data_IF_265241322693
#
_entry.id   IF_265241322693
#
_cell.length_a   1.000
_cell.length_b   1.000
_cell.length_c   1.000
_cell.angle_alpha   90.00
_cell.angle_beta   90.00
_cell.angle_gamma   90.00
#
_symmetry.space_group_name_H-M   'P 1'
#
loop_
_entity.id
_entity.type
_entity.pdbx_description
1 polymer ?
#
# COMPACT_ATOMS: atom_id res chain seq x y z
N UNK A 1 13.59 -7.71 -0.99
CA UNK A 1 12.39 -6.58 -0.04
C UNK A 1 11.35 -7.13 -0.69
N UNK A 2 10.34 -7.74 0.83
CA UNK A 2 9.02 -7.72 0.93
C UNK A 2 8.28 -6.82 1.37
N UNK A 3 8.93 -6.62 2.62
CA UNK A 3 8.01 -5.34 3.64
C UNK A 3 9.15 -4.01 3.27
N UNK A 4 8.44 -2.70 3.43
CA UNK A 4 8.86 -1.44 3.89
C UNK A 4 8.37 -1.33 4.82
N UNK A 5 9.54 -0.91 5.89
CA UNK A 5 8.95 -0.70 7.50
C UNK A 5 9.14 0.74 7.82
N UNK A 6 8.63 1.23 8.56
CA UNK A 6 8.78 2.51 8.81
C UNK A 6 8.51 2.80 10.85
N UNK A 7 9.86 2.94 11.57
CA UNK A 7 9.31 2.82 12.80
C UNK A 7 9.69 4.08 13.70
N UNK A 8 9.27 3.63 14.63
CA UNK A 8 9.52 5.04 15.64
C UNK A 8 8.42 6.51 15.67
N UNK A 9 7.51 5.92 15.17
CA UNK A 9 6.44 6.98 14.90
C UNK A 9 6.04 7.28 16.00
N UNK A 10 5.63 8.69 16.40
CA UNK A 10 4.48 8.61 17.83
C UNK A 10 2.92 8.45 17.35
N UNK A 11 2.15 8.31 18.58
CA UNK A 11 1.19 8.06 18.19
C UNK A 11 0.17 8.88 17.33
N UNK A 12 0.46 10.12 17.53
CA UNK A 12 0.05 11.37 16.86
C UNK A 12 0.14 11.57 15.42
N UNK A 13 1.34 11.33 15.21
CA UNK A 13 1.60 10.69 13.67
C UNK A 13 0.49 9.61 13.14
N UNK A 14 0.98 8.47 13.76
CA UNK A 14 0.36 7.45 13.03
C UNK A 14 -1.57 7.73 13.21
N UNK A 15 -1.81 8.48 14.07
CA UNK A 15 -3.31 8.85 14.00
C UNK A 15 -3.05 10.09 12.99
N UNK A 16 -2.63 10.77 12.62
CA UNK A 16 -2.25 11.74 11.74
C UNK A 16 -2.70 11.03 10.23
N UNK A 17 -1.55 9.87 9.97
CA UNK A 17 -1.43 8.97 8.55
C UNK A 17 -2.98 8.10 8.99
N UNK A 18 -3.13 7.93 9.79
CA UNK A 18 -4.85 7.22 9.57
C UNK A 18 -5.91 8.08 9.15
N UNK A 19 -5.84 9.32 9.78
CA UNK A 19 -7.00 9.89 9.35
C UNK A 19 -6.80 10.07 7.34
N UNK A 20 -5.36 10.66 7.46
CA UNK A 20 -5.28 10.95 5.92
C UNK A 20 -5.34 9.26 4.81
N UNK A 21 -5.28 8.45 5.17
CA UNK A 21 -5.54 6.91 4.85
C UNK A 21 -7.29 6.95 4.36
N UNK A 22 -7.89 7.27 5.36
CA UNK A 22 -9.47 7.06 5.61
C UNK A 22 -10.13 7.99 4.56
N UNK A 23 -9.57 9.51 4.30
CA UNK A 23 -9.86 10.59 3.78
C UNK A 23 -9.41 10.48 2.59
N UNK A 24 -8.69 9.54 2.00
CA UNK A 24 -8.00 9.02 0.38
C UNK A 24 -8.73 8.08 -0.08
N UNK A 25 -9.73 6.76 1.28
CA UNK A 25 -10.81 6.22 1.09
C UNK A 25 -9.91 5.13 0.48
N UNK A 26 -8.52 4.87 1.44
CA UNK A 26 -7.85 3.73 1.51
C UNK A 26 -7.91 2.63 2.34
N UNK A 27 -9.31 2.62 3.07
CA UNK A 27 -9.60 1.86 4.26
C UNK A 27 -9.59 0.64 3.81
N UNK A 28 -9.54 -0.33 4.49
CA UNK A 28 -9.71 -2.04 3.86
C UNK A 28 -10.95 -2.18 4.72
N UNK A 29 -11.61 -1.68 5.45
CA UNK A 29 -12.62 -2.21 6.11
C UNK A 29 -12.01 -3.27 8.06
N UNK A 30 -11.19 -3.47 7.94
CA UNK A 30 -10.40 -3.73 9.08
C UNK A 30 -9.38 -2.72 9.76
N UNK A 31 -9.82 -2.71 10.38
CA UNK A 31 -8.71 -1.39 11.99
C UNK A 31 -7.53 -1.80 11.26
N UNK A 32 -6.01 -0.96 11.35
CA UNK A 32 -4.93 -0.75 10.79
C UNK A 32 -4.99 -1.40 9.63
N UNK A 33 -5.52 -1.60 8.49
CA UNK A 33 -4.99 -2.01 7.32
C UNK A 33 -5.67 -1.46 6.53
N UNK A 34 -5.07 -0.58 5.43
CA UNK A 34 -5.03 0.22 4.13
C UNK A 34 -5.22 -0.72 2.48
N UNK A 35 -5.06 0.15 1.95
CA UNK A 35 -5.44 -0.56 0.78
C UNK A 35 -4.21 0.81 0.04
N UNK A 36 -3.06 0.55 -0.54
CA UNK A 36 -2.49 1.52 -1.48
C UNK A 36 -2.89 1.03 -2.83
N UNK A 37 -3.29 1.93 -3.78
CA UNK A 37 -3.72 1.61 -5.31
C UNK A 37 -2.47 1.42 -6.14
N UNK A 38 -2.29 0.48 -6.86
CA UNK A 38 -1.23 0.56 -7.85
C UNK A 38 -1.48 1.18 -9.23
N UNK A 39 -0.89 2.07 -9.38
CA UNK A 39 -0.89 2.76 -10.95
C UNK A 39 -1.50 1.76 -11.60
N UNK A 40 -2.26 1.76 -12.80
CA UNK A 40 -2.44 0.89 -14.30
C UNK A 40 -1.52 0.77 -15.38
N UNK A 41 -1.09 1.68 -15.18
CA UNK A 41 0.27 2.12 -16.14
C UNK A 41 1.50 0.98 -15.64
N UNK A 42 1.55 0.59 -14.85
CA UNK A 42 2.47 -0.07 -13.71
C UNK A 42 2.34 -1.62 -13.64
N UNK A 43 1.33 -2.04 -14.22
CA UNK A 43 0.48 -3.62 -13.61
C UNK A 43 1.75 -4.63 -14.52
N UNK A 44 1.85 -5.80 -14.65
CA UNK A 44 2.38 -6.16 -15.36
C UNK A 44 1.41 -6.74 -16.83
N UNK A 45 2.07 -7.21 -17.89
CA UNK A 45 0.89 -8.24 -18.48
C UNK A 45 0.04 -9.19 -17.98
N UNK A 46 0.37 -9.74 -16.83
CA UNK A 46 -0.94 -10.54 -16.28
C UNK A 46 -1.62 -9.92 -15.70
N UNK A 47 -1.39 -8.98 -14.49
CA UNK A 47 -2.43 -8.06 -13.65
C UNK A 47 -3.13 -7.43 -15.12
N UNK A 48 -2.70 -6.97 -16.30
CA UNK A 48 -3.94 -6.28 -16.99
C UNK A 48 -4.99 -7.02 -17.74
N UNK A 49 -4.31 -8.33 -17.85
CA UNK A 49 -5.07 -9.81 -18.52
C UNK A 49 -6.08 -10.09 -17.62
N UNK A 50 -6.04 -9.92 -15.87
CA UNK A 50 -7.11 -10.29 -15.02
C UNK A 50 -7.68 -9.06 -14.35
N UNK A 51 -7.26 -7.77 -14.60
CA UNK A 51 -7.98 -6.76 -14.34
C UNK A 51 -9.43 -6.81 -13.98
N UNK A 52 -10.16 -7.13 -15.07
CA UNK A 52 -11.72 -7.59 -14.55
C UNK A 52 -11.78 -8.23 -13.79
N UNK A 53 -11.66 -9.36 -13.83
CA UNK A 53 -12.17 -10.39 -12.46
C UNK A 53 -10.97 -10.35 -11.60
N UNK A 54 -10.01 -9.64 -11.27
CA UNK A 54 -8.91 -9.88 -10.15
C UNK A 54 -8.64 -8.63 -9.87
N UNK A 55 -9.11 -7.14 -10.31
CA UNK A 55 -8.77 -5.93 -9.84
C UNK A 55 -9.67 -5.59 -8.83
N UNK A 56 -9.53 -4.46 -8.45
CA UNK A 56 -8.25 -3.34 -8.53
C UNK A 56 -7.35 -4.16 -7.37
N UNK A 57 -5.98 -4.12 -8.47
CA UNK A 57 -4.72 -4.23 -7.33
C UNK A 57 -4.39 -2.95 -6.35
N UNK A 58 -3.42 -4.00 -5.70
CA UNK A 58 -3.31 -2.95 -4.32
C UNK A 58 -2.74 -3.44 -3.62
N UNK A 59 -1.33 -2.71 -2.92
CA UNK A 59 -0.58 -3.01 -1.45
C UNK A 59 -1.19 -2.84 -0.23
N UNK A 60 -1.06 -4.06 0.66
CA UNK A 60 -1.61 -3.54 1.79
C UNK A 60 -0.51 -3.22 2.43
N UNK A 61 -1.07 -1.80 3.55
CA UNK A 61 -0.01 -0.67 4.42
C UNK A 61 -0.68 -1.28 5.56
N UNK A 62 0.10 -2.02 6.48
CA UNK A 62 -0.30 -2.14 8.18
C UNK A 62 0.30 -0.48 9.00
N UNK A 63 -0.85 -0.18 9.86
CA UNK A 63 -0.73 0.86 10.77
C UNK A 63 -0.62 0.42 12.03
N UNK A 64 0.02 0.22 12.79
CA UNK A 64 0.10 -0.01 14.29
C UNK A 64 0.53 1.05 14.93
N UNK A 65 0.30 1.26 16.27
CA UNK A 65 0.57 2.79 17.52
C UNK A 65 2.04 3.28 17.20
N UNK A 66 3.04 2.69 16.84
CA UNK A 66 4.45 3.37 16.77
C UNK A 66 5.10 3.12 15.30
N UNK A 67 4.46 2.14 14.31
CA UNK A 67 5.39 1.98 13.10
C UNK A 67 3.96 1.76 12.37
N UNK A 68 4.33 1.45 10.75
CA UNK A 68 3.61 0.99 9.39
C UNK A 68 4.53 0.25 9.00
N UNK A 69 4.04 -0.83 8.49
CA UNK A 69 4.73 -2.28 7.05
C UNK A 69 4.24 -2.09 6.00
N UNK A 70 4.46 -1.71 4.42
CA UNK A 70 4.14 -1.39 3.77
C UNK A 70 4.30 -3.17 2.77
N UNK A 71 3.76 -3.99 2.52
CA UNK A 71 3.60 -5.35 1.57
C UNK A 71 3.93 -4.99 0.71
N UNK A 72 5.07 -5.42 0.20
CA UNK A 72 5.08 -5.20 -1.35
C UNK A 72 4.92 -6.53 -2.29
N UNK A 73 3.66 -7.27 -2.31
CA UNK A 73 2.91 -7.88 -2.53
C UNK A 73 1.91 -7.64 -3.01
N UNK A 74 1.65 -7.56 -4.43
CA UNK A 74 0.42 -6.69 -5.22
C UNK A 74 -0.58 -7.84 -5.16
N UNK A 75 -1.63 -7.37 -4.63
CA UNK A 75 -2.91 -8.26 -4.15
C UNK A 75 -3.81 -8.03 -4.93
N UNK A 76 -4.92 -8.82 -5.87
CA UNK A 76 -5.81 -8.76 -6.10
C UNK A 76 -7.09 -8.36 -5.33
N UNK A 77 -7.70 -7.46 -5.25
CA UNK A 77 -8.45 -7.21 -4.36
C UNK A 77 -9.87 -8.18 -4.69
N UNK A 78 -10.02 -7.98 -6.11
CA UNK A 78 -11.07 -8.83 -6.59
C UNK A 78 -11.66 -10.55 -6.61
N UNK A 79 -10.36 -11.36 -6.49
CA UNK A 79 -9.98 -12.36 -6.33
C UNK A 79 -8.74 -13.07 -4.91
N UNK A 80 -9.01 -13.50 -4.06
CA UNK A 80 -7.96 -13.96 -3.53
C UNK A 80 -6.76 -14.80 -3.49
N UNK A 81 -7.09 -15.48 -4.79
CA UNK A 81 -5.87 -16.30 -5.63
C UNK A 81 -5.95 -16.54 -6.72
N UNK A 82 -4.90 -15.79 -7.42
CA UNK A 82 -4.70 -15.81 -8.99
C UNK A 82 -3.27 -15.72 -9.14
N UNK A 83 -2.78 -16.23 -10.67
CA UNK A 83 -1.36 -16.27 -10.60
C UNK A 83 -1.08 -14.52 -10.62
N UNK A 84 -1.44 -13.86 -11.04
CA UNK A 84 -1.45 -12.63 -11.21
C UNK A 84 -1.18 -11.41 -9.91
N UNK A 85 -1.08 -12.47 -8.75
CA UNK A 85 -0.85 -11.72 -7.14
C UNK A 85 0.38 -12.19 -7.13
N UNK A 86 1.11 -10.98 -7.16
CA UNK A 86 3.17 -11.01 -7.25
C UNK A 86 3.87 -10.15 -6.41
N UNK A 87 5.10 -10.39 -5.99
CA UNK A 87 5.51 -9.24 -5.32
C UNK A 87 5.64 -8.04 -6.53
N UNK A 88 5.93 -6.93 -5.49
CA UNK A 88 6.35 -5.98 -6.75
C UNK A 88 8.01 -5.92 -7.58
N UNK A 89 8.02 -5.87 -8.42
CA UNK A 89 9.55 -5.73 -9.23
C UNK A 89 9.77 -4.54 -8.65
N UNK A 90 11.06 -4.30 -9.25
CA UNK A 90 11.83 -3.15 -8.74
C UNK A 90 11.47 -2.13 -9.13
N UNK A 91 10.74 -1.45 -10.22
CA UNK A 91 10.34 -0.02 -10.71
C UNK A 91 8.72 -0.06 -9.84
N UNK A 92 8.37 -0.98 -9.61
CA UNK A 92 7.10 -0.95 -9.13
C UNK A 92 6.94 -0.09 -7.32
N UNK A 93 8.50 -1.46 -6.69
CA UNK A 93 8.55 -1.55 -5.41
C UNK A 93 9.02 0.01 -5.00
N UNK A 94 9.97 0.76 -6.11
CA UNK A 94 10.70 2.59 -6.01
C UNK A 94 9.67 3.41 -5.44
N UNK A 95 8.30 3.20 -6.92
CA UNK A 95 7.45 4.09 -7.15
C UNK A 95 6.46 3.80 -5.61
N UNK A 96 6.02 2.53 -5.27
CA UNK A 96 5.53 2.78 -3.99
C UNK A 96 6.06 3.22 -2.45
N UNK A 97 7.07 3.22 -2.83
CA UNK A 97 7.72 3.22 -1.29
C UNK A 97 7.81 5.31 -1.47
N UNK A 98 8.47 5.49 -3.05
CA UNK A 98 8.11 7.25 -2.90
C UNK A 98 7.25 7.78 -2.69
N UNK A 99 6.15 6.90 -3.14
CA UNK A 99 4.94 7.51 -2.93
C UNK A 99 4.21 7.44 -1.17
N UNK A 100 4.92 6.84 -0.63
CA UNK A 100 4.23 6.62 0.84
C UNK A 100 5.57 7.55 1.29
N UNK A 101 6.42 7.86 0.91
CA UNK A 101 8.09 8.20 1.47
C UNK A 101 6.96 10.23 1.46
N UNK A 102 6.69 10.44 -0.05
CA UNK A 102 5.95 11.94 -0.15
C UNK A 102 5.10 11.74 0.90
N UNK A 103 3.93 10.79 0.65
CA UNK A 103 2.82 11.27 2.06
C UNK A 103 3.05 11.63 3.31
N UNK A 104 4.40 11.24 3.84
CA UNK A 104 4.85 11.35 5.19
C UNK A 104 5.23 12.31 5.09
N UNK A 105 5.95 12.82 4.08
CA UNK A 105 6.30 14.07 4.01
C UNK A 105 5.64 15.19 4.47
N UNK A 106 4.50 15.02 3.06
CA UNK A 106 3.09 15.98 3.30
C UNK A 106 2.60 16.45 4.94
N UNK A 107 2.89 15.14 5.49
CA UNK A 107 2.26 15.00 6.57
C UNK A 107 2.77 15.29 7.59
N UNK A 108 4.46 16.02 7.48
CA UNK A 108 4.95 16.24 8.72
C UNK A 108 5.24 14.73 9.79
N UNK A 109 5.77 13.77 9.06
CA UNK A 109 5.77 12.85 9.96
C UNK A 109 7.65 12.23 9.50
N UNK A 110 8.40 12.32 10.47
CA UNK A 110 9.81 12.54 10.16
C UNK A 110 9.98 10.65 10.30
N UNK A 111 9.60 10.06 10.78
CA UNK A 111 9.62 8.16 10.27
C UNK A 111 11.05 7.75 10.55
#
# INVERSE_FOLDING_TARGET
>A
MRWYAVDDLSAEETARLAQALRDMEFSSGMTGLYWLPVPEAMLSPVQREHAADCGPYALGLELEEHSLRLELLVRARGRLRCDCVRYAGPELRAHMIAYLDQLLTDLQIAG
#
